data_IF_123713556089
#
_entry.id   IF_123713556089
#
_cell.length_a   1.000
_cell.length_b   1.000
_cell.length_c   1.000
_cell.angle_alpha   90.00
_cell.angle_beta   90.00
_cell.angle_gamma   90.00
#
_symmetry.space_group_name_H-M   'P 1'
#
loop_
_entity.id
_entity.type
_entity.pdbx_description
1 polymer ?
#
# COMPACT_ATOMS: atom_id res chain seq x y z
N UNK A 1 26.48 -13.56 5.26
CA UNK A 1 24.90 -12.68 5.95
C UNK A 1 24.63 -11.82 5.18
N UNK A 2 23.17 -12.10 4.70
CA UNK A 2 22.54 -11.04 3.69
C UNK A 2 21.79 -9.83 3.91
N UNK A 3 22.46 -8.85 3.73
CA UNK A 3 21.77 -7.72 3.93
C UNK A 3 20.35 -7.41 4.02
N UNK A 4 20.04 -6.78 5.20
CA UNK A 4 18.53 -5.88 4.99
C UNK A 4 18.37 -5.31 3.90
N UNK A 5 18.05 -5.97 2.86
CA UNK A 5 17.95 -4.76 1.68
C UNK A 5 16.59 -3.73 1.48
N UNK A 6 16.58 -2.86 1.40
CA UNK A 6 15.79 -1.67 2.08
C UNK A 6 14.25 -2.11 1.37
N UNK A 7 13.74 -2.34 2.64
CA UNK A 7 11.94 -2.44 3.02
C UNK A 7 11.54 -1.47 2.50
N UNK A 8 11.97 -0.34 2.68
CA UNK A 8 10.93 1.81 2.57
C UNK A 8 11.45 2.03 1.18
N UNK A 9 10.58 2.30 0.60
CA UNK A 9 10.49 3.46 -0.40
C UNK A 9 9.96 4.56 -0.26
N UNK A 10 10.29 5.87 -0.48
CA UNK A 10 9.64 7.41 -0.10
C UNK A 10 9.33 7.97 -1.95
N UNK A 11 8.28 8.58 -1.76
CA UNK A 11 8.19 8.89 -3.14
C UNK A 11 8.53 10.92 -3.06
N UNK A 12 8.70 11.06 -4.12
CA UNK A 12 8.89 12.66 -4.22
C UNK A 12 7.73 13.77 -3.44
N UNK A 13 8.49 14.75 -3.01
CA UNK A 13 7.86 16.03 -2.12
C UNK A 13 6.99 16.34 -2.74
N UNK A 14 5.74 16.87 -2.65
CA UNK A 14 4.97 18.03 -3.66
C UNK A 14 4.79 19.02 -2.45
N UNK A 15 5.14 19.97 -2.84
CA UNK A 15 5.30 21.00 -1.82
C UNK A 15 4.20 21.78 -2.16
N UNK A 16 3.79 22.12 -1.04
CA UNK A 16 2.61 23.18 -0.47
C UNK A 16 1.25 22.78 -1.60
N UNK A 17 0.98 21.09 -1.30
CA UNK A 17 -0.17 21.27 -1.40
C UNK A 17 -0.69 19.84 -0.50
N UNK A 18 -1.99 19.78 -0.31
CA UNK A 18 -2.50 19.39 0.64
C UNK A 18 -3.70 18.20 -0.07
N UNK A 19 -3.32 17.97 -1.52
CA UNK A 19 -4.00 17.23 -2.29
C UNK A 19 -3.20 16.58 -3.48
N UNK A 20 -1.87 15.71 -2.74
CA UNK A 20 -0.81 15.55 -3.66
C UNK A 20 -0.83 14.53 -4.67
N UNK A 21 -1.05 14.89 -5.69
CA UNK A 21 -0.80 13.64 -6.43
C UNK A 21 0.55 13.12 -6.95
N UNK A 22 1.24 11.94 -6.58
CA UNK A 22 2.19 11.34 -7.09
C UNK A 22 2.44 11.18 -8.13
N UNK A 23 1.86 9.99 -8.55
CA UNK A 23 1.61 9.08 -9.79
C UNK A 23 3.38 8.51 -9.76
N UNK A 24 2.94 8.00 -8.75
CA UNK A 24 4.54 6.69 -8.65
C UNK A 24 4.67 5.75 -8.53
N UNK A 25 5.65 4.99 -9.25
CA UNK A 25 5.42 3.07 -8.72
C UNK A 25 6.51 3.09 -8.19
N UNK A 26 6.20 2.09 -6.99
CA UNK A 26 7.23 1.61 -6.10
C UNK A 26 7.07 0.13 -5.85
N UNK A 27 7.93 -0.81 -6.79
CA UNK A 27 7.75 -2.05 -6.67
C UNK A 27 8.81 -2.83 -5.84
N UNK A 28 8.05 -3.57 -4.69
CA UNK A 28 8.80 -4.23 -3.69
C UNK A 28 9.21 -5.78 -3.95
N UNK A 29 10.04 -6.08 -3.98
CA UNK A 29 10.14 -8.15 -3.77
C UNK A 29 10.30 -8.36 -2.55
N UNK A 30 9.40 -9.30 -2.87
CA UNK A 30 8.71 -9.96 -1.53
C UNK A 30 9.28 -11.84 -2.10
N UNK A 31 10.50 -11.62 -0.89
CA UNK A 31 11.22 -13.04 -1.04
C UNK A 31 10.44 -14.87 -0.79
N UNK A 32 9.44 -14.86 0.11
CA UNK A 32 8.34 -16.02 -0.10
C UNK A 32 7.38 -15.53 0.46
N UNK A 33 6.05 -16.05 -0.38
CA UNK A 33 4.68 -16.63 0.33
C UNK A 33 4.45 -17.12 0.94
N UNK A 34 3.95 -17.08 2.16
CA UNK A 34 3.57 -18.50 3.17
C UNK A 34 2.36 -18.09 3.91
N UNK A 35 1.62 -19.44 4.10
CA UNK A 35 0.69 -19.05 4.74
C UNK A 35 0.29 -18.35 5.99
N UNK A 36 1.76 -18.16 6.77
CA UNK A 36 2.00 -17.94 7.91
C UNK A 36 2.58 -16.62 8.25
N UNK A 37 2.54 -15.97 7.43
CA UNK A 37 3.90 -14.76 7.26
C UNK A 37 2.46 -13.54 6.87
N UNK A 38 2.78 -12.70 7.28
CA UNK A 38 2.05 -11.23 7.97
C UNK A 38 2.73 -10.52 6.54
N UNK A 39 2.27 -10.31 5.50
CA UNK A 39 2.30 -9.22 4.39
C UNK A 39 1.62 -7.87 4.43
N UNK A 40 2.26 -6.90 5.58
CA UNK A 40 1.58 -5.45 6.15
C UNK A 40 2.45 -4.56 5.04
N UNK A 41 1.51 -3.80 4.07
CA UNK A 41 1.83 -2.37 3.59
C UNK A 41 1.91 -1.21 4.43
N UNK A 42 2.69 -1.13 5.13
CA UNK A 42 2.76 0.18 6.01
C UNK A 42 2.92 1.67 5.50
N UNK A 43 1.92 2.82 4.90
CA UNK A 43 2.14 3.84 4.17
C UNK A 43 2.19 4.80 5.53
N UNK A 44 3.26 5.59 5.92
CA UNK A 44 3.24 6.89 6.19
C UNK A 44 3.32 8.57 5.64
N UNK A 45 2.50 9.32 5.67
CA UNK A 45 2.73 10.73 5.10
C UNK A 45 3.49 11.57 6.07
N UNK A 46 4.59 12.45 5.79
CA UNK A 46 5.16 13.28 6.03
C UNK A 46 4.80 14.55 5.37
N UNK A 47 5.21 15.81 5.82
CA UNK A 47 5.56 17.37 5.74
C UNK A 47 7.14 17.46 5.54
N UNK A 48 7.50 17.24 4.73
CA UNK A 48 9.13 18.13 4.07
C UNK A 48 9.23 19.42 4.94
N UNK A 49 9.78 19.51 5.73
CA UNK A 49 10.78 20.93 6.20
C UNK A 49 11.64 20.92 6.18
N UNK A 50 12.48 21.99 5.48
CA UNK A 50 13.93 22.54 5.46
C UNK A 50 14.54 22.69 6.18
N UNK A 51 14.17 23.38 7.21
CA UNK A 51 14.62 23.97 8.54
C UNK A 51 14.63 23.00 10.44
N UNK A 52 13.35 22.27 9.77
CA UNK A 52 12.87 21.99 11.01
C UNK A 52 12.63 20.30 10.80
N UNK A 53 11.78 19.73 12.01
CA UNK A 53 12.18 18.15 11.47
C UNK A 53 10.61 18.36 10.86
N UNK A 54 10.73 17.13 10.06
CA UNK A 54 9.24 17.08 9.21
C UNK A 54 8.12 16.15 10.15
N UNK A 55 6.82 16.57 9.96
CA UNK A 55 5.44 16.64 10.42
C UNK A 55 4.97 15.10 10.47
N UNK A 56 4.70 14.65 10.99
CA UNK A 56 4.13 13.43 10.82
C UNK A 56 2.49 13.55 10.49
N UNK A 57 1.77 12.88 9.15
CA UNK A 57 0.81 13.53 8.49
C UNK A 57 -0.33 12.32 8.34
N UNK A 58 0.06 11.43 9.24
CA UNK A 58 -0.47 10.27 9.25
C UNK A 58 -0.24 8.77 8.60
N UNK A 59 -0.86 8.00 9.50
CA UNK A 59 -0.46 6.17 8.60
C UNK A 59 -1.61 5.85 8.23
N UNK A 60 -1.72 4.81 7.50
CA UNK A 60 -2.25 3.47 6.82
C UNK A 60 -1.25 2.17 6.76
N UNK A 61 -2.28 1.13 6.76
CA UNK A 61 -1.74 -0.03 6.82
C UNK A 61 -2.68 -0.82 6.41
N UNK A 62 -1.80 -1.81 5.16
CA UNK A 62 -3.10 -2.63 4.16
C UNK A 62 -2.05 -4.27 4.56
N UNK A 63 -3.01 -5.24 4.47
CA UNK A 63 -2.64 -6.55 4.34
C UNK A 63 -2.85 -6.69 2.79
N UNK A 64 -1.36 -7.53 2.06
CA UNK A 64 -1.24 -7.64 0.79
C UNK A 64 -1.27 -9.59 0.82
N UNK A 65 -1.68 -10.36 2.19
CA UNK A 65 -2.24 -11.52 1.78
C UNK A 65 -3.53 -11.83 0.87
N UNK A 66 -4.47 -11.11 0.93
CA UNK A 66 -5.66 -11.33 0.07
C UNK A 66 -5.32 -11.02 -1.38
N UNK A 67 -4.11 -10.44 -1.91
CA UNK A 67 -3.28 -9.94 -3.36
C UNK A 67 -2.68 -11.35 -3.80
N UNK A 68 -2.02 -12.02 -3.03
CA UNK A 68 -1.45 -13.23 -3.11
C UNK A 68 -2.15 -14.43 -3.57
N UNK A 69 -3.20 -14.55 -2.40
CA UNK A 69 -4.29 -15.52 -2.88
C UNK A 69 -4.56 -15.67 -3.90
N UNK A 70 -4.51 -17.45 -4.98
CA UNK A 70 -5.40 -17.69 -5.82
C UNK A 70 -6.88 -18.27 -5.30
N UNK A 71 -7.65 -17.43 -5.71
CA UNK A 71 -9.25 -17.68 -5.42
C UNK A 71 -9.78 -17.77 -6.83
N UNK A 72 -10.85 -18.43 -7.00
CA UNK A 72 -11.75 -18.33 -7.64
C UNK A 72 -12.74 -17.49 -8.10
N UNK A 73 -12.84 -16.53 -8.91
CA UNK A 73 -13.82 -15.22 -9.15
C UNK A 73 -13.18 -13.84 -8.20
N UNK A 74 -14.58 -12.90 -8.46
CA UNK A 74 -13.96 -11.76 -7.63
C UNK A 74 -13.91 -11.72 -6.41
N UNK A 75 -12.53 -10.93 -5.84
CA UNK A 75 -12.62 -10.67 -4.36
C UNK A 75 -12.73 -9.54 -4.20
N UNK A 76 -13.50 -9.66 -2.76
CA UNK A 76 -13.72 -8.24 -2.05
C UNK A 76 -13.02 -8.20 -0.57
N UNK A 77 -12.53 -7.27 -0.73
CA UNK A 77 -11.95 -6.89 0.90
C UNK A 77 -12.82 -5.67 0.87
N UNK A 78 -13.75 -6.17 2.22
CA UNK A 78 -14.61 -4.86 3.00
C UNK A 78 -14.24 -4.33 3.79
N UNK A 79 -14.51 -2.91 3.92
CA UNK A 79 -14.30 -2.27 4.40
C UNK A 79 -14.81 -2.53 5.93
N UNK A 80 -13.53 -2.20 7.12
CA UNK A 80 -14.35 -2.74 8.25
C UNK A 80 -13.86 -2.08 9.54
N UNK A 81 -13.99 -1.73 10.60
CA UNK A 81 -13.19 -0.86 12.08
C UNK A 81 -12.15 -1.29 11.85
N UNK A 82 -11.46 -2.61 11.88
CA UNK A 82 -10.50 -3.49 12.24
C UNK A 82 -9.21 -3.12 10.83
N UNK A 83 -9.48 -2.22 9.70
CA UNK A 83 -8.80 -2.02 8.25
C UNK A 83 -8.94 -0.18 7.94
N UNK A 84 -8.05 -0.30 7.46
CA UNK A 84 -7.66 1.39 7.05
C UNK A 84 -8.67 1.46 5.56
N UNK A 85 -9.40 0.54 5.05
CA UNK A 85 -10.08 1.14 4.02
C UNK A 85 -11.27 1.78 4.20
N UNK A 86 -10.84 2.76 3.38
CA UNK A 86 -12.82 4.23 3.37
C UNK A 86 -13.90 3.02 2.80
N UNK A 87 -13.30 2.47 1.72
CA UNK A 87 -14.79 1.66 1.05
C UNK A 87 -14.02 0.55 0.81
N UNK A 88 -14.96 -0.16 0.17
CA UNK A 88 -14.43 -1.86 0.14
C UNK A 88 -13.88 -1.77 -0.92
N UNK A 89 -13.02 -2.44 -1.04
CA UNK A 89 -11.98 -2.60 -2.52
C UNK A 89 -11.92 -4.08 -3.40
N UNK A 90 -11.90 -4.29 -4.70
CA UNK A 90 -12.02 -5.67 -5.47
C UNK A 90 -10.70 -6.08 -5.82
N UNK A 91 -10.57 -6.67 -5.83
CA UNK A 91 -9.17 -7.44 -6.56
C UNK A 91 -9.61 -8.42 -7.81
N UNK A 92 -8.81 -7.49 -8.72
CA UNK A 92 -9.05 -8.34 -10.30
C UNK A 92 -8.34 -8.88 -10.57
N UNK A 93 -7.90 -10.33 -10.89
CA UNK A 93 -7.49 -10.92 -11.82
C UNK A 93 -7.29 -10.37 -13.18
N UNK A 94 -6.29 -10.16 -13.87
CA UNK A 94 -5.74 -10.30 -15.54
C UNK A 94 -5.47 -11.60 -15.76
N UNK A 95 -5.95 -11.80 -17.45
CA UNK A 95 -5.84 -12.93 -18.00
C UNK A 95 -3.52 -13.37 -18.33
N UNK A 96 -3.24 -12.28 -17.80
CA UNK A 96 -1.49 -12.89 -17.70
C UNK A 96 -1.21 -12.95 -16.21
N UNK A 97 -2.10 -13.14 -15.63
CA UNK A 97 -1.67 -13.74 -14.16
C UNK A 97 -1.47 -12.35 -13.34
N UNK A 98 -1.61 -11.10 -13.90
CA UNK A 98 -1.04 -10.24 -12.76
C UNK A 98 -2.62 -9.98 -11.88
N UNK A 99 -2.50 -9.43 -10.99
CA UNK A 99 -3.74 -8.86 -9.69
C UNK A 99 -3.45 -7.72 -9.53
N UNK A 100 -4.77 -6.94 -9.67
CA UNK A 100 -4.99 -5.66 -8.95
C UNK A 100 -6.03 -5.21 -8.08
N UNK A 101 -5.49 -4.14 -7.29
CA UNK A 101 -6.08 -3.93 -6.37
C UNK A 101 -5.91 -2.24 -5.60
N UNK A 102 -7.30 -1.72 -6.45
CA UNK A 102 -7.27 0.00 -6.15
C UNK A 102 -8.10 0.12 -4.63
N UNK A 103 -7.16 0.90 -4.10
CA UNK A 103 -7.64 1.14 -2.32
C UNK A 103 -7.86 2.42 -2.05
N UNK A 104 -8.58 2.64 -1.24
CA UNK A 104 -8.66 4.35 -0.98
C UNK A 104 -8.80 3.98 0.64
N UNK A 105 -7.55 4.54 1.24
CA UNK A 105 -6.88 4.72 2.42
C UNK A 105 -7.46 5.84 3.31
N UNK A 106 -7.88 5.59 4.91
CA UNK A 106 -8.28 6.63 5.82
C UNK A 106 -6.84 5.99 6.79
N UNK A 107 -6.11 7.73 6.25
CA UNK A 107 -4.72 7.53 7.55
C UNK A 107 -5.38 7.40 9.19
N UNK A 108 -4.61 7.33 9.61
CA UNK A 108 -4.81 7.13 11.55
C UNK A 108 -4.03 7.98 11.97
N UNK A 109 -3.97 8.78 13.26
CA UNK A 109 -3.10 9.36 13.97
C UNK A 109 -2.75 11.02 13.67
N UNK A 110 -3.91 11.19 12.68
CA UNK A 110 -4.28 12.53 11.98
C UNK A 110 -5.44 13.08 12.17
N UNK A 111 -5.69 14.38 11.88
CA UNK A 111 -7.11 14.44 12.25
C UNK A 111 -8.10 14.26 10.55
N UNK A 112 -7.27 14.80 9.84
CA UNK A 112 -7.95 14.06 8.30
C UNK A 112 -7.19 13.64 7.25
N UNK A 113 -7.21 12.83 6.53
CA UNK A 113 -6.92 12.04 5.52
C UNK A 113 -7.08 10.82 4.47
N UNK A 114 -7.05 11.12 3.29
CA UNK A 114 -7.42 10.16 2.81
C UNK A 114 -5.80 9.42 1.17
N UNK A 115 -5.64 8.59 1.29
CA UNK A 115 -4.79 8.32 0.25
C UNK A 115 -5.00 7.19 -0.62
N UNK A 116 -5.46 7.04 -1.99
CA UNK A 116 -5.99 6.62 -2.90
C UNK A 116 -4.26 5.66 -3.65
N UNK A 117 -4.37 4.50 -3.77
CA UNK A 117 -3.15 3.69 -4.25
C UNK A 117 -3.49 2.34 -4.99
N UNK A 118 -2.94 2.27 -6.19
CA UNK A 118 -2.99 0.81 -6.98
C UNK A 118 -2.25 0.40 -6.32
N UNK A 119 -2.75 -1.13 -6.15
CA UNK A 119 -1.87 -2.46 -5.56
C UNK A 119 -1.48 -3.01 -6.75
N UNK A 120 -0.52 -3.72 -7.50
CA UNK A 120 -0.41 -4.45 -8.14
C UNK A 120 0.23 -6.11 -7.45
N UNK A 121 0.17 -7.19 -8.19
CA UNK A 121 1.00 -8.11 -7.55
C UNK A 121 1.39 -9.14 -9.04
N UNK A 122 2.74 -9.49 -9.21
CA UNK A 122 2.80 -10.14 -10.65
C UNK A 122 3.90 -11.53 -9.53
N UNK A 123 3.20 -12.74 -9.77
CA UNK A 123 3.71 -13.83 -9.68
C UNK A 123 5.26 -13.56 -10.34
N UNK A 124 6.14 -14.45 -9.80
CA UNK A 124 7.63 -13.99 -10.67
C UNK A 124 7.31 -15.08 -11.52
N UNK A 125 8.50 -15.11 -12.80
CA UNK A 125 8.28 -15.89 -13.99
C UNK A 125 8.96 -17.32 -13.78
N UNK A 126 8.41 -18.14 -13.51
CA UNK A 126 9.12 -19.64 -13.86
C UNK A 126 10.13 -19.36 -14.68
#
# INVERSE_FOLDING_TARGET
>A
MGELKVRVKKTGVKKRNLNPVWDEEHTFTIASVSDHDRYLLTVEVWDEDRFTRDDFMGRAEIDLKPLFQEEEGKKVVAKSNNNFLEKDSNILKHEDGRRAQEVCLKLRGVHSGLLDLNLEYKKPAL
#
